data_IF_302609883403
#
_entry.id   IF_302609883403
#
_cell.length_a   1.000
_cell.length_b   1.000
_cell.length_c   1.000
_cell.angle_alpha   90.00
_cell.angle_beta   90.00
_cell.angle_gamma   90.00
#
_symmetry.space_group_name_H-M   'P 1'
#
loop_
_entity.id
_entity.type
_entity.pdbx_description
1 polymer ?
#
# COMPACT_ATOMS: atom_id res chain seq x y z
N UNK A 1 -22.68 37.65 -12.48
CA UNK A 1 -23.01 36.29 -12.85
C UNK A 1 -22.97 35.94 -13.96
N UNK A 2 -21.42 35.47 -14.46
CA UNK A 2 -21.03 34.94 -15.70
C UNK A 2 -20.62 33.68 -14.97
N UNK A 3 -21.25 32.54 -15.78
CA UNK A 3 -20.75 31.18 -15.41
C UNK A 3 -19.83 30.92 -16.38
N UNK A 4 -18.07 30.92 -15.98
CA UNK A 4 -17.31 30.31 -16.95
C UNK A 4 -17.34 29.01 -17.00
N UNK A 5 -18.05 28.48 -18.16
CA UNK A 5 -17.63 26.97 -18.58
C UNK A 5 -16.90 26.82 -18.50
N UNK A 6 -15.88 26.03 -17.51
CA UNK A 6 -14.28 25.34 -17.77
C UNK A 6 -14.72 24.10 -18.20
N UNK A 7 -13.66 23.90 -19.36
CA UNK A 7 -13.22 22.49 -19.74
C UNK A 7 -13.41 21.21 -19.22
N UNK A 8 -14.71 20.73 -19.02
CA UNK A 8 -14.71 19.25 -18.18
C UNK A 8 -14.06 18.18 -18.74
N UNK A 9 -12.70 19.02 -18.91
CA UNK A 9 -11.41 17.71 -19.09
C UNK A 9 -10.33 17.91 -18.33
N UNK A 10 -10.20 17.83 -17.34
CA UNK A 10 -8.40 18.31 -17.00
C UNK A 10 -7.50 16.77 -17.45
N UNK A 11 -6.50 17.39 -18.15
CA UNK A 11 -5.15 16.75 -17.71
C UNK A 11 -5.13 15.24 -18.65
N UNK A 12 -6.02 14.85 -18.53
CA UNK A 12 -5.76 13.08 -18.91
C UNK A 12 -5.99 12.26 -19.77
N UNK A 13 -7.36 13.10 -20.36
CA UNK A 13 -8.40 12.60 -21.60
C UNK A 13 -7.97 12.11 -22.65
N UNK A 14 -6.42 12.14 -23.03
CA UNK A 14 -5.80 11.40 -24.14
C UNK A 14 -5.47 10.22 -24.25
N UNK A 15 -5.49 9.62 -22.58
CA UNK A 15 -4.91 8.09 -22.61
C UNK A 15 -5.62 7.45 -23.01
N UNK A 16 -7.77 7.48 -22.87
CA UNK A 16 -8.75 6.55 -23.94
C UNK A 16 -8.12 6.35 -25.25
N UNK A 17 -8.20 7.99 -25.77
CA UNK A 17 -8.13 8.05 -27.25
C UNK A 17 -6.87 7.25 -27.85
N UNK A 18 -5.65 6.98 -27.45
CA UNK A 18 -4.64 6.17 -27.64
C UNK A 18 -5.37 5.07 -28.03
N UNK A 19 -6.25 4.08 -27.32
CA UNK A 19 -6.13 2.91 -27.05
C UNK A 19 -7.34 2.98 -28.28
N UNK A 20 -8.60 3.98 -28.57
CA UNK A 20 -9.71 3.68 -29.25
C UNK A 20 -9.73 4.23 -30.64
N UNK A 21 -8.13 5.01 -31.08
CA UNK A 21 -7.85 5.31 -32.47
C UNK A 21 -7.66 4.26 -33.40
N UNK A 22 -6.44 3.73 -32.92
CA UNK A 22 -6.04 2.64 -33.28
C UNK A 22 -6.46 1.61 -33.85
N UNK A 23 -7.88 1.46 -33.10
CA UNK A 23 -8.93 -0.13 -33.13
C UNK A 23 -10.08 0.69 -33.92
N UNK A 24 -10.13 2.17 -34.29
CA UNK A 24 -11.01 2.68 -35.57
C UNK A 24 -10.40 2.28 -36.60
N UNK A 25 -9.11 2.91 -36.84
CA UNK A 25 -8.20 3.07 -38.49
C UNK A 25 -7.91 1.78 -38.33
N UNK A 26 -8.04 0.53 -37.68
CA UNK A 26 -8.19 -1.07 -38.24
C UNK A 26 -9.27 -1.45 -38.72
N UNK A 27 -10.52 -1.49 -38.23
CA UNK A 27 -11.43 -1.30 -38.49
C UNK A 27 -12.02 -0.51 -39.86
N UNK A 28 -11.41 0.71 -40.04
CA UNK A 28 -11.76 1.33 -41.27
C UNK A 28 -11.66 1.38 -42.58
N UNK A 29 -9.61 0.72 -42.18
CA UNK A 29 -8.77 0.34 -43.54
C UNK A 29 -8.74 -1.02 -43.86
N UNK A 30 -8.78 -1.84 -42.82
CA UNK A 30 -8.44 -3.44 -42.85
C UNK A 30 -10.09 -4.40 -42.94
N UNK A 31 -10.96 -3.96 -42.67
CA UNK A 31 -12.85 -3.86 -42.47
C UNK A 31 -12.48 -5.18 -40.65
N UNK A 32 -13.83 -5.51 -40.48
CA UNK A 32 -14.01 -6.10 -39.45
C UNK A 32 -12.56 -7.07 -38.90
N UNK A 33 -11.92 -7.93 -39.47
CA UNK A 33 -10.96 -8.89 -39.29
C UNK A 33 -9.15 -8.05 -38.83
N UNK A 34 -9.40 -6.98 -39.53
CA UNK A 34 -8.32 -6.11 -39.50
C UNK A 34 -8.74 -4.86 -38.49
N UNK A 35 -9.64 -4.64 -37.57
CA UNK A 35 -10.49 -4.14 -36.87
C UNK A 35 -9.81 -4.95 -35.02
N UNK A 36 -10.13 -5.94 -35.12
CA UNK A 36 -10.10 -7.51 -34.50
C UNK A 36 -8.70 -7.55 -34.16
N UNK A 37 -7.98 -7.22 -35.06
CA UNK A 37 -6.13 -8.04 -35.04
C UNK A 37 -5.79 -6.91 -34.25
N UNK A 38 -5.98 -5.35 -34.87
CA UNK A 38 -5.62 -4.52 -34.00
C UNK A 38 -5.84 -4.30 -32.84
N UNK A 39 -7.38 -4.63 -32.13
CA UNK A 39 -7.85 -4.35 -31.17
C UNK A 39 -6.97 -5.14 -30.16
N UNK A 40 -6.84 -6.65 -30.72
CA UNK A 40 -5.95 -7.96 -29.95
C UNK A 40 -4.91 -7.23 -29.63
N UNK A 41 -4.01 -6.80 -30.42
CA UNK A 41 -2.58 -6.08 -30.27
C UNK A 41 -2.12 -4.88 -29.56
N UNK A 42 -3.65 -4.31 -29.69
CA UNK A 42 -3.13 -2.97 -28.66
C UNK A 42 -3.72 -3.24 -27.34
N UNK A 43 -4.74 -3.69 -27.01
CA UNK A 43 -5.19 -4.17 -26.09
C UNK A 43 -4.21 -4.99 -24.92
N UNK A 44 -3.24 -6.20 -25.74
CA UNK A 44 -2.06 -6.97 -25.50
C UNK A 44 -1.07 -6.18 -24.78
N UNK A 45 -0.87 -5.45 -25.76
CA UNK A 45 -0.06 -4.27 -25.67
C UNK A 45 0.03 -3.26 -24.40
N UNK A 46 -0.97 -2.54 -24.13
CA UNK A 46 -1.42 -2.00 -22.72
C UNK A 46 -1.20 -3.00 -21.88
N UNK A 47 -1.76 -4.24 -21.75
CA UNK A 47 -1.49 -5.47 -20.42
C UNK A 47 -0.27 -5.37 -20.50
N UNK A 48 0.77 -6.02 -21.34
CA UNK A 48 2.14 -6.24 -21.09
C UNK A 48 2.56 -4.67 -20.72
N UNK A 49 2.57 -3.80 -20.98
CA UNK A 49 2.64 -2.43 -20.64
C UNK A 49 2.51 -1.86 -18.99
N UNK A 50 1.43 -2.06 -18.80
CA UNK A 50 1.09 -1.93 -17.76
C UNK A 50 1.44 -2.90 -16.40
N UNK A 51 1.81 -4.20 -16.84
CA UNK A 51 2.31 -5.10 -15.79
C UNK A 51 3.77 -4.56 -16.11
N UNK A 52 4.46 -4.20 -16.42
CA UNK A 52 5.61 -3.60 -16.62
C UNK A 52 6.11 -2.52 -16.46
N UNK A 53 5.23 -1.41 -16.48
CA UNK A 53 5.06 -0.28 -15.81
C UNK A 53 4.66 0.14 -14.32
N UNK A 54 5.82 -0.82 -13.48
CA UNK A 54 5.52 -0.85 -12.20
C UNK A 54 6.52 0.22 -11.89
N UNK A 55 5.93 1.19 -11.17
CA UNK A 55 6.57 2.01 -10.49
C UNK A 55 7.78 2.13 -9.60
N UNK A 56 8.69 1.71 -10.10
CA UNK A 56 9.98 1.43 -9.25
C UNK A 56 10.50 2.44 -8.16
N UNK A 57 9.81 3.57 -8.36
CA UNK A 57 10.28 5.28 -7.55
C UNK A 57 10.45 4.30 -5.70
N UNK A 58 11.41 5.21 -5.33
CA UNK A 58 11.63 5.52 -4.16
C UNK A 58 10.12 5.62 -3.19
N UNK A 59 9.95 5.16 -1.56
CA UNK A 59 8.73 5.50 -1.13
C UNK A 59 9.05 7.21 -0.69
N UNK A 60 7.84 7.70 -1.17
CA UNK A 60 8.27 9.15 -0.53
C UNK A 60 7.48 9.18 0.33
N UNK A 61 8.24 9.58 2.01
CA UNK A 61 8.01 9.68 3.34
C UNK A 61 7.92 11.42 3.98
N UNK A 62 6.66 11.46 4.76
CA UNK A 62 6.35 12.84 4.70
C UNK A 62 7.33 13.57 5.55
N UNK A 63 7.88 14.63 5.96
CA UNK A 63 8.99 15.14 6.42
C UNK A 63 8.24 15.49 7.98
N UNK A 64 8.68 15.23 8.79
CA UNK A 64 8.45 15.48 10.13
C UNK A 64 7.35 17.40 10.54
N UNK A 65 6.59 17.48 11.06
CA UNK A 65 6.61 18.64 11.06
C UNK A 65 7.60 19.80 12.12
N UNK A 66 7.90 20.75 11.49
CA UNK A 66 8.28 21.66 12.41
C UNK A 66 7.74 21.48 14.43
N UNK A 67 8.92 20.80 14.66
CA UNK A 67 8.86 20.14 16.05
C UNK A 67 7.88 19.00 16.59
N UNK A 68 7.82 18.51 15.78
CA UNK A 68 7.79 16.92 15.83
C UNK A 68 8.50 16.02 15.68
N UNK A 69 8.40 14.84 16.04
CA UNK A 69 9.38 13.94 15.89
C UNK A 69 9.10 12.97 15.05
N UNK A 70 9.39 12.42 13.91
CA UNK A 70 9.13 11.34 13.91
C UNK A 70 8.73 9.96 14.08
N UNK A 71 7.52 9.23 14.00
CA UNK A 71 7.34 8.25 14.90
C UNK A 71 8.35 6.81 13.98
N UNK A 72 7.50 5.65 14.68
CA UNK A 72 7.89 4.37 14.09
C UNK A 72 6.53 3.54 13.96
N UNK A 73 6.78 3.45 12.16
CA UNK A 73 5.02 2.65 11.17
C UNK A 73 5.87 1.16 11.93
N UNK A 74 4.72 0.73 12.46
CA UNK A 74 4.52 -0.86 12.62
C UNK A 74 3.61 -1.84 11.74
N UNK A 75 4.18 -2.39 10.78
CA UNK A 75 3.28 -3.03 9.85
C UNK A 75 2.99 -4.52 10.47
N UNK A 76 1.96 -5.05 10.55
CA UNK A 76 1.23 -5.75 11.01
C UNK A 76 1.02 -7.21 10.01
N UNK A 77 1.45 -7.79 9.98
CA UNK A 77 1.13 -9.53 9.16
C UNK A 77 0.34 -10.44 9.40
N UNK A 78 0.34 -10.64 11.10
CA UNK A 78 -0.37 -10.70 11.48
C UNK A 78 -0.84 -10.36 12.92
N UNK A 79 -1.72 -10.66 13.49
CA UNK A 79 -2.03 -10.22 15.02
C UNK A 79 -0.96 -10.33 16.13
N UNK A 80 -0.79 -9.74 16.64
CA UNK A 80 0.38 -9.37 17.97
C UNK A 80 -0.40 -9.68 19.16
N UNK A 81 -0.81 -11.34 19.58
CA UNK A 81 -1.43 -11.85 20.55
C UNK A 81 -0.27 -12.46 21.62
N UNK A 82 1.11 -12.26 21.37
CA UNK A 82 2.09 -13.29 22.32
C UNK A 82 2.76 -11.26 23.33
N UNK A 83 2.71 -11.67 24.58
CA UNK A 83 3.21 -10.31 25.27
C UNK A 83 4.99 -10.69 25.34
N UNK A 84 5.38 -11.49 25.25
CA UNK A 84 6.81 -11.36 24.68
C UNK A 84 7.22 -10.07 23.60
N UNK A 85 6.21 -10.54 22.41
CA UNK A 85 6.37 -9.53 20.72
C UNK A 85 6.49 -8.39 21.71
N UNK A 86 5.06 -8.42 22.25
CA UNK A 86 4.68 -6.84 22.57
C UNK A 86 5.59 -5.87 23.57
N UNK A 87 6.43 -7.12 24.16
CA UNK A 87 7.14 -6.74 25.00
C UNK A 87 8.75 -5.83 23.91
N UNK A 88 9.31 -6.58 22.72
CA UNK A 88 10.08 -6.08 21.87
C UNK A 88 9.40 -4.62 21.79
N UNK A 89 8.16 -4.77 21.26
CA UNK A 89 7.65 -3.80 20.37
C UNK A 89 7.80 -2.62 21.10
N UNK A 90 7.40 -2.47 23.06
CA UNK A 90 7.36 -1.47 23.18
C UNK A 90 8.75 -1.17 23.53
N UNK A 91 10.10 -1.91 23.78
CA UNK A 91 11.32 -1.65 23.91
C UNK A 91 11.61 -1.09 22.74
N UNK A 92 11.41 -1.18 21.40
CA UNK A 92 11.51 0.06 20.03
C UNK A 92 10.94 0.79 20.29
N UNK A 93 9.41 1.31 20.45
CA UNK A 93 8.40 1.93 20.65
C UNK A 93 8.38 3.04 21.67
N UNK A 94 9.33 2.83 22.64
CA UNK A 94 9.32 3.44 24.14
C UNK A 94 9.48 5.23 23.57
N UNK A 95 9.04 5.85 24.09
CA UNK A 95 8.49 7.34 23.71
C UNK A 95 9.94 8.02 24.72
N UNK A 96 10.40 7.01 26.11
CA UNK A 96 11.26 7.72 26.86
C UNK A 96 12.69 7.80 25.84
N UNK A 97 12.61 7.00 23.91
CA UNK A 97 13.87 6.89 23.75
C UNK A 97 13.67 8.35 22.94
N UNK A 98 14.83 9.34 22.96
CA UNK A 98 14.78 10.57 22.72
C UNK A 98 14.49 10.44 21.15
N UNK A 99 14.67 9.70 20.16
CA UNK A 99 14.38 9.77 19.14
C UNK A 99 13.32 8.67 18.61
N UNK A 100 11.84 8.35 19.64
CA UNK A 100 11.13 7.83 19.08
C UNK A 100 9.81 8.57 19.12
N UNK A 101 9.16 8.79 18.06
CA UNK A 101 7.92 9.49 17.37
C UNK A 101 6.38 8.65 18.64
N UNK A 102 5.64 8.95 18.39
CA UNK A 102 4.67 8.37 18.78
C UNK A 102 3.87 7.28 17.28
N UNK A 103 4.19 5.55 18.16
CA UNK A 103 4.42 4.81 16.54
C UNK A 103 3.12 4.85 16.26
N UNK A 104 2.31 4.17 15.02
CA UNK A 104 1.08 4.12 14.16
C UNK A 104 1.15 2.61 13.93
N UNK A 105 0.60 1.70 14.32
CA UNK A 105 0.16 0.24 13.63
C UNK A 105 -0.85 0.86 12.30
N UNK A 106 -0.57 -0.80 10.94
CA UNK A 106 -0.89 -0.71 9.80
C UNK A 106 -0.84 -2.32 10.46
N UNK A 107 -2.19 -2.24 9.46
CA UNK A 107 -2.62 -3.83 9.04
C UNK A 107 -3.08 -3.47 8.05
N UNK A 108 -2.16 -4.52 6.72
CA UNK A 108 -2.71 -4.24 5.34
C UNK A 108 -3.60 -5.08 4.78
N UNK A 109 -5.26 -4.94 4.40
CA UNK A 109 -5.63 -5.56 3.58
C UNK A 109 -5.55 -6.84 3.37
N UNK A 110 -5.22 -7.74 3.60
CA UNK A 110 -4.51 -9.30 3.55
C UNK A 110 -5.95 -10.03 2.46
N UNK A 111 -5.82 -9.83 1.22
CA UNK A 111 -6.66 -10.59 0.12
C UNK A 111 -6.29 -12.23 -0.83
N UNK A 112 -6.17 -13.22 -0.49
CA UNK A 112 -5.46 -14.52 -1.10
C UNK A 112 -6.17 -14.00 -2.11
N UNK A 113 -5.06 -14.63 -2.86
CA UNK A 113 -4.72 -14.80 -4.27
C UNK A 113 -6.09 -15.32 -5.11
N UNK A 114 -6.39 -16.26 -4.28
CA UNK A 114 -8.09 -17.27 -4.90
C UNK A 114 -8.99 -16.45 -4.12
N UNK A 115 -9.76 -15.58 -3.40
CA UNK A 115 -10.58 -14.93 -2.33
C UNK A 115 -11.17 -13.67 -3.42
N UNK A 116 -9.36 -13.19 -3.80
CA UNK A 116 -9.89 -11.86 -4.99
C UNK A 116 -10.47 -12.36 -6.25
N UNK A 117 -10.52 -13.86 -6.32
CA UNK A 117 -11.26 -14.02 -8.03
C UNK A 117 -12.93 -14.65 -7.70
N UNK A 118 -13.08 -14.46 -6.33
CA UNK A 118 -14.50 -14.87 -5.39
C UNK A 118 -15.18 -13.80 -5.03
N UNK A 119 -14.40 -12.27 -4.76
CA UNK A 119 -15.04 -11.16 -4.48
C UNK A 119 -15.26 -10.69 -3.02
N UNK A 120 -14.53 -11.40 -2.06
CA UNK A 120 -14.94 -11.30 -0.59
C UNK A 120 -14.02 -10.69 -0.26
N UNK A 121 -14.13 -9.08 -0.44
CA UNK A 121 -12.91 -8.64 0.10
C UNK A 121 -13.47 -7.53 1.24
N UNK A 122 -14.76 -7.96 1.51
CA UNK A 122 -15.40 -7.53 3.12
C UNK A 122 -15.04 -8.63 4.26
N UNK A 123 -14.22 -9.88 4.18
CA UNK A 123 -13.80 -10.57 5.19
C UNK A 123 -12.47 -10.27 5.26
N UNK A 124 -12.10 -10.15 4.08
CA UNK A 124 -10.57 -9.43 4.42
C UNK A 124 -10.11 -8.36 4.86
N UNK A 125 -11.15 -7.45 4.94
CA UNK A 125 -10.60 -6.02 5.23
C UNK A 125 -11.18 -5.88 7.49
N UNK A 126 -12.63 -7.48 7.57
CA UNK A 126 -12.82 -7.14 8.68
C UNK A 126 -11.54 -8.69 9.49
N UNK A 127 -11.11 -9.39 8.94
CA UNK A 127 -9.87 -10.02 9.22
C UNK A 127 -8.59 -9.24 9.84
N UNK A 128 -8.23 -8.10 8.77
CA UNK A 128 -7.32 -6.50 8.98
C UNK A 128 -7.64 -6.05 10.18
N UNK A 129 -9.24 -5.81 10.14
CA UNK A 129 -9.72 -4.84 11.52
C UNK A 129 -9.46 -5.85 12.77
N UNK A 130 -9.91 -7.44 12.57
CA UNK A 130 -9.33 -8.30 13.82
C UNK A 130 -8.42 -7.88 14.74
N UNK A 131 -7.07 -8.33 13.07
CA UNK A 131 -5.80 -8.00 13.36
C UNK A 131 -5.20 -6.89 13.79
N UNK A 132 -5.36 -5.89 13.49
CA UNK A 132 -5.63 -4.82 14.20
C UNK A 132 -5.70 -4.46 15.69
N UNK A 133 -7.30 -4.62 16.05
CA UNK A 133 -7.77 -4.75 17.28
C UNK A 133 -7.36 -5.51 18.16
N UNK A 134 -7.08 -6.77 18.12
CA UNK A 134 -6.13 -7.38 18.61
C UNK A 134 -5.04 -6.93 19.28
N UNK A 135 -3.76 -6.25 18.69
CA UNK A 135 -2.91 -6.25 18.60
C UNK A 135 -2.59 -4.30 19.37
N UNK A 136 -3.54 -3.75 18.97
CA UNK A 136 -3.68 -2.50 19.67
C UNK A 136 -4.01 -2.95 21.36
N UNK A 137 -5.52 -4.09 21.50
CA UNK A 137 -5.35 -4.48 23.11
C UNK A 137 -4.49 -4.94 23.52
N UNK A 138 -3.61 -5.96 23.26
CA UNK A 138 -1.83 -6.54 23.35
C UNK A 138 -0.94 -5.40 23.97
N UNK A 139 -1.08 -4.81 23.06
CA UNK A 139 0.24 -3.51 23.11
C UNK A 139 -0.50 -2.48 24.10
N UNK A 140 -2.20 -1.75 23.98
CA UNK A 140 -2.18 -1.51 25.67
C UNK A 140 -2.28 -2.12 26.57
N UNK A 141 -2.81 -2.90 26.74
CA UNK A 141 -2.55 -4.12 28.38
C UNK A 141 -0.77 -4.23 28.54
N UNK A 142 0.51 -3.66 27.59
CA UNK A 142 1.48 -3.57 27.77
C UNK A 142 2.07 -2.20 28.26
N UNK A 143 0.77 -1.23 28.39
CA UNK A 143 1.08 0.32 28.23
C UNK A 143 1.43 1.37 27.84
N UNK A 144 1.52 0.55 26.37
CA UNK A 144 1.47 1.56 24.82
C UNK A 144 0.46 1.87 24.33
N UNK A 145 0.39 3.28 24.28
CA UNK A 145 -0.67 3.99 23.53
C UNK A 145 -0.18 3.96 21.72
N UNK A 146 -1.21 3.33 21.03
CA UNK A 146 -0.86 3.55 19.84
C UNK A 146 -1.96 3.49 18.70
N UNK A 147 -1.72 4.38 17.69
CA UNK A 147 -3.10 4.40 16.96
C UNK A 147 -2.82 3.35 15.84
N UNK A 148 -3.87 2.77 15.31
CA UNK A 148 -4.32 1.84 13.97
C UNK A 148 -5.10 2.33 13.08
N UNK A 149 -3.96 1.76 11.72
CA UNK A 149 -4.75 1.99 10.54
C UNK A 149 -4.63 1.03 9.84
N UNK A 150 -5.93 0.66 8.96
CA UNK A 150 -6.22 -0.30 7.97
C UNK A 150 -5.51 0.01 6.31
N UNK A 151 -4.94 -0.48 5.96
CA UNK A 151 -4.26 -0.67 4.88
C UNK A 151 -4.66 -1.04 3.40
N UNK A 152 -4.40 -0.65 2.30
CA UNK A 152 -4.39 -1.50 1.18
C UNK A 152 -4.27 -2.69 1.38
N UNK A 153 -4.41 -3.57 0.40
CA UNK A 153 -4.09 -4.87 -0.07
C UNK A 153 -3.00 -5.28 -0.60
N UNK A 154 -1.98 -4.57 -1.38
CA UNK A 154 -0.29 -4.95 -1.40
C UNK A 154 0.22 -3.58 -0.09
N UNK A 155 0.83 -4.85 0.78
CA UNK A 155 1.54 -4.26 1.83
C UNK A 155 2.67 -3.08 1.36
N UNK A 156 3.40 -3.09 0.13
CA UNK A 156 4.29 -2.28 -0.18
C UNK A 156 2.91 -0.95 -0.38
N UNK A 157 2.21 -0.92 -1.13
CA UNK A 157 1.53 0.47 -0.94
C UNK A 157 0.69 0.70 0.11
N UNK A 158 0.61 0.02 0.75
CA UNK A 158 -0.23 0.19 1.91
C UNK A 158 0.66 0.99 3.03
N UNK A 159 1.97 0.04 3.29
CA UNK A 159 3.16 0.83 3.51
C UNK A 159 3.76 2.74 3.08
N UNK A 160 3.56 2.66 1.60
CA UNK A 160 3.74 3.65 0.58
C UNK A 160 2.93 4.64 1.09
N UNK A 161 1.18 4.74 1.03
CA UNK A 161 0.13 5.37 1.06
C UNK A 161 0.31 6.25 2.70
N UNK A 162 0.66 4.88 3.63
CA UNK A 162 0.67 5.30 5.22
C UNK A 162 2.31 6.54 5.10
N UNK A 163 3.27 6.24 4.78
CA UNK A 163 4.68 6.66 4.08
C UNK A 163 4.40 8.22 3.99
N UNK A 164 3.36 8.56 3.18
CA UNK A 164 3.18 9.61 2.26
C UNK A 164 2.82 10.66 3.40
N UNK A 165 1.94 10.02 4.49
CA UNK A 165 0.93 11.08 5.39
C UNK A 165 1.43 11.07 6.56
N UNK A 166 2.89 9.90 7.16
CA UNK A 166 2.81 9.81 8.63
C UNK A 166 4.49 9.89 8.55
N UNK A 167 5.05 10.51 8.96
CA UNK A 167 6.63 10.99 8.89
C UNK A 167 7.43 9.65 10.02
N UNK A 168 7.47 8.90 9.35
CA UNK A 168 8.47 8.02 9.92
C UNK A 168 9.83 7.92 9.61
N UNK A 169 10.18 7.03 10.56
CA UNK A 169 12.16 7.45 10.83
C UNK A 169 12.61 5.91 10.69
N UNK A 170 11.46 4.72 11.47
CA UNK A 170 11.98 3.63 11.50
C UNK A 170 10.38 2.97 10.37
N UNK A 171 10.45 1.39 10.25
CA UNK A 171 9.53 0.69 10.05
C UNK A 171 9.97 -0.79 10.78
N UNK A 172 8.66 -1.29 11.28
CA UNK A 172 8.66 -2.08 11.81
C UNK A 172 8.18 -3.36 11.56
N UNK A 173 8.32 -4.36 10.92
CA UNK A 173 7.41 -5.43 10.39
C UNK A 173 7.44 -6.56 11.13
N UNK A 174 6.04 -6.77 11.61
CA UNK A 174 5.86 -8.51 12.42
C UNK A 174 5.21 -9.11 11.26
N UNK A 175 5.75 -10.39 10.89
CA UNK A 175 5.46 -11.12 10.20
C UNK A 175 6.36 -12.79 10.55
N UNK A 176 5.25 -13.62 11.46
CA UNK A 176 6.00 -14.44 12.22
C UNK A 176 5.72 -16.30 11.58
N UNK A 177 5.94 -15.69 10.17
CA UNK A 177 6.12 -16.39 9.06
C UNK A 177 6.97 -15.92 7.78
N UNK A 178 7.42 -16.80 6.37
CA UNK A 178 8.26 -16.76 5.55
C UNK A 178 7.30 -16.27 4.36
N UNK A 179 5.70 -16.51 4.59
CA UNK A 179 4.84 -16.19 3.43
C UNK A 179 4.82 -14.75 2.53
N UNK A 180 5.90 -13.78 3.58
CA UNK A 180 5.41 -12.34 3.02
C UNK A 180 6.76 -11.78 2.83
N UNK A 181 7.90 -12.78 2.71
CA UNK A 181 9.49 -12.28 2.68
C UNK A 181 9.76 -11.58 1.09
N UNK A 182 8.89 -11.97 -0.08
CA UNK A 182 8.89 -11.37 -1.54
C UNK A 182 8.64 -9.37 -1.17
N UNK A 183 7.36 -9.37 -0.53
CA UNK A 183 6.99 -8.18 0.18
C UNK A 183 8.03 -6.95 0.78
N UNK A 184 7.91 -8.14 1.81
CA UNK A 184 8.89 -7.48 3.11
C UNK A 184 10.60 -7.02 2.30
N UNK A 185 10.67 -7.85 1.29
CA UNK A 185 12.10 -7.61 0.33
C UNK A 185 12.37 -6.75 -0.17
N UNK A 186 10.89 -6.64 -1.11
CA UNK A 186 10.52 -5.38 -1.79
C UNK A 186 10.21 -3.84 -0.99
N UNK A 187 9.50 -3.60 0.09
CA UNK A 187 9.59 -2.76 0.98
C UNK A 187 11.18 -2.00 1.05
N UNK A 188 11.95 -3.01 2.09
CA UNK A 188 13.28 -2.81 2.68
C UNK A 188 14.41 -2.50 0.86
N UNK A 189 13.98 -2.52 -0.16
CA UNK A 189 14.71 -2.21 -1.39
C UNK A 189 14.04 -0.93 -1.35
N UNK A 190 12.26 -0.55 -1.75
CA UNK A 190 12.09 0.77 -1.79
C UNK A 190 12.65 1.20 -0.80
N UNK A 191 12.56 1.39 0.57
CA UNK A 191 12.66 2.15 1.50
C UNK A 191 13.86 2.83 2.01
N UNK A 192 13.88 4.29 1.91
CA UNK A 192 15.30 5.08 2.24
C UNK A 192 15.47 5.20 4.08
N UNK A 193 14.53 4.49 4.69
CA UNK A 193 14.78 4.36 5.82
C UNK A 193 15.02 3.09 6.76
N UNK A 194 15.76 2.61 7.81
CA UNK A 194 15.69 1.66 8.26
C UNK A 194 14.49 0.65 8.30
N UNK A 195 14.48 -0.96 7.84
CA UNK A 195 13.78 -1.66 8.52
C UNK A 195 14.13 -2.93 9.06
N UNK A 196 13.05 -2.64 10.21
CA UNK A 196 13.88 -4.31 10.96
C UNK A 196 12.52 -5.51 11.15
N UNK A 197 12.66 -6.73 11.02
CA UNK A 197 11.77 -7.61 10.68
C UNK A 197 11.41 -7.95 12.79
N UNK A 198 10.33 -8.66 13.03
CA UNK A 198 10.36 -9.49 13.98
C UNK A 198 9.26 -10.66 13.98
N UNK A 199 9.62 -11.58 14.22
CA UNK A 199 8.82 -13.08 13.93
C UNK A 199 8.14 -13.19 15.22
#
# INVERSE_FOLDING_TARGET
MNRDDGPLFGGRAWLPALLIVPMFLGFAFLGVQGGTVIGTLTLAAVVVWAIRANPEGPIEIAAPGEGVRGGVLVVLLAPIDDPPVAGVLAAITDPSRREAGEPLLLAPTRIGRLDRFFGDIEAARFESQRVLAVSVATLAAAGIEVEGRVGDDDVVLAAEDTLRTYAATEVVVFAPGEDDDGAIAKLERRLGIPLRRID
#
